data_IF_964159515571
#
_entry.id   IF_964159515571
#
_cell.length_a   1.000
_cell.length_b   1.000
_cell.length_c   1.000
_cell.angle_alpha   90.00
_cell.angle_beta   90.00
_cell.angle_gamma   90.00
#
_symmetry.space_group_name_H-M   'P 1'
#
loop_
_entity.id
_entity.type
_entity.pdbx_description
1 polymer ?
#
# COMPACT_ATOMS: atom_id res chain seq x y z
N UNK A 1 -19.63 -42.10 -34.36
CA UNK A 1 -19.16 -42.06 -33.17
C UNK A 1 -19.52 -40.46 -33.04
N UNK A 2 -20.17 -40.21 -31.47
CA UNK A 2 -20.96 -38.95 -31.43
C UNK A 2 -19.56 -38.45 -30.26
N UNK A 3 -19.79 -37.25 -30.53
CA UNK A 3 -18.81 -36.66 -29.14
C UNK A 3 -19.94 -35.81 -28.41
N UNK A 4 -19.66 -36.14 -27.03
CA UNK A 4 -20.57 -35.36 -26.21
C UNK A 4 -19.43 -34.76 -24.86
N UNK A 5 -19.22 -34.01 -24.85
CA UNK A 5 -18.48 -32.94 -24.07
C UNK A 5 -18.88 -31.65 -24.50
N UNK A 6 -19.38 -31.54 -22.92
CA UNK A 6 -19.34 -29.58 -22.60
C UNK A 6 -20.63 -29.78 -21.40
N UNK A 7 -20.79 -29.58 -20.39
CA UNK A 7 -21.44 -29.05 -19.66
C UNK A 7 -21.59 -29.97 -17.87
N UNK A 8 -20.36 -29.25 -17.27
CA UNK A 8 -20.03 -29.70 -15.89
C UNK A 8 -20.18 -28.48 -15.12
N UNK A 9 -18.87 -27.34 -15.98
CA UNK A 9 -18.52 -26.20 -15.59
C UNK A 9 -19.41 -24.84 -15.30
N UNK A 10 -20.50 -25.09 -16.27
CA UNK A 10 -21.43 -23.64 -15.92
C UNK A 10 -22.87 -24.06 -15.41
N UNK A 11 -22.32 -24.72 -14.24
CA UNK A 11 -23.50 -25.69 -13.13
C UNK A 11 -22.76 -24.73 -11.74
N UNK A 12 -21.51 -24.46 -11.68
CA UNK A 12 -20.69 -23.62 -10.14
C UNK A 12 -20.78 -22.42 -10.24
N UNK A 13 -21.05 -21.87 -12.02
CA UNK A 13 -21.09 -19.86 -11.98
C UNK A 13 -22.27 -19.79 -11.77
N UNK A 14 -23.67 -20.65 -11.46
CA UNK A 14 -24.61 -20.55 -11.42
C UNK A 14 -25.18 -20.18 -10.02
N UNK A 15 -24.74 -20.66 -8.78
CA UNK A 15 -25.03 -20.65 -7.34
C UNK A 15 -24.94 -18.97 -6.92
N UNK A 16 -23.57 -18.45 -7.65
CA UNK A 16 -23.20 -16.96 -6.86
C UNK A 16 -24.36 -15.85 -7.65
N UNK A 17 -24.92 -16.30 -8.74
CA UNK A 17 -25.72 -15.40 -9.21
C UNK A 17 -27.48 -15.90 -9.39
N UNK A 18 -27.48 -16.38 -8.30
CA UNK A 18 -29.09 -16.77 -7.42
C UNK A 18 -29.38 -15.47 -6.65
N UNK A 19 -30.98 -14.91 -7.22
CA UNK A 19 -31.35 -13.90 -7.01
C UNK A 19 -31.09 -14.10 -5.20
N UNK A 20 -31.78 -15.31 -4.57
CA UNK A 20 -31.43 -15.49 -3.38
C UNK A 20 -30.39 -14.90 -2.59
N UNK A 21 -29.05 -15.26 -3.34
CA UNK A 21 -27.81 -15.27 -2.65
C UNK A 21 -27.95 -13.72 -2.83
N UNK A 22 -28.46 -12.80 -3.40
CA UNK A 22 -28.04 -11.21 -3.88
C UNK A 22 -28.89 -10.94 -2.71
N UNK A 23 -30.36 -11.47 -2.32
CA UNK A 23 -31.45 -10.87 -1.26
C UNK A 23 -31.05 -10.89 -0.40
N UNK A 24 -30.02 -12.44 0.07
CA UNK A 24 -29.55 -12.28 1.56
C UNK A 24 -28.67 -11.35 1.99
N UNK A 25 -27.78 -10.57 0.98
CA UNK A 25 -26.58 -10.32 0.48
C UNK A 25 -26.68 -8.64 1.04
N UNK A 26 -28.29 -8.44 0.07
CA UNK A 26 -28.86 -7.09 0.55
C UNK A 26 -29.37 -6.84 1.96
N UNK A 27 -29.84 -8.06 2.60
CA UNK A 27 -30.73 -7.74 4.45
C UNK A 27 -29.46 -8.17 5.41
N UNK A 28 -28.06 -8.04 4.48
CA UNK A 28 -26.88 -8.21 5.93
C UNK A 28 -26.40 -7.15 5.72
N UNK A 29 -26.48 -6.37 4.46
CA UNK A 29 -25.82 -4.85 4.18
C UNK A 29 -26.70 -4.13 5.09
N UNK A 30 -28.10 -3.97 5.25
CA UNK A 30 -28.93 -3.00 5.19
C UNK A 30 -28.80 -3.71 7.38
N UNK A 31 -29.21 -4.76 7.37
CA UNK A 31 -29.02 -4.94 9.04
C UNK A 31 -27.44 -4.26 9.63
N UNK A 32 -26.47 -4.67 8.63
CA UNK A 32 -25.21 -3.82 9.48
C UNK A 32 -25.43 -1.89 9.14
N UNK A 33 -25.63 -1.95 7.99
CA UNK A 33 -26.45 -0.15 8.41
C UNK A 33 -27.25 0.02 9.53
N UNK A 34 -27.91 -0.17 9.61
CA UNK A 34 -28.40 0.06 11.04
C UNK A 34 -27.90 -0.32 12.48
N UNK A 35 -27.04 -1.07 12.42
CA UNK A 35 -26.44 -1.44 13.83
C UNK A 35 -25.44 -0.09 14.07
N UNK A 36 -24.95 0.16 13.04
CA UNK A 36 -23.86 1.13 12.21
C UNK A 36 -24.46 2.67 12.73
N UNK A 37 -25.63 2.58 12.70
CA UNK A 37 -26.81 4.27 13.16
C UNK A 37 -27.20 4.41 14.52
N UNK A 38 -27.75 3.17 14.84
CA UNK A 38 -27.55 2.86 16.30
C UNK A 38 -26.74 2.72 17.26
N UNK A 39 -25.23 2.33 16.86
CA UNK A 39 -24.07 2.83 17.77
C UNK A 39 -23.86 4.08 17.74
N UNK A 40 -23.62 4.97 16.62
CA UNK A 40 -23.83 6.48 16.36
C UNK A 40 -24.79 6.88 16.97
N UNK A 41 -26.04 7.07 16.96
CA UNK A 41 -26.79 7.21 18.33
C UNK A 41 -26.16 7.28 19.36
N UNK A 42 -26.31 6.10 20.06
CA UNK A 42 -26.14 5.61 21.38
C UNK A 42 -24.94 6.27 21.85
N UNK A 43 -24.15 6.31 21.04
CA UNK A 43 -22.57 7.32 21.33
C UNK A 43 -23.09 8.74 21.40
N UNK A 44 -23.92 9.33 21.09
CA UNK A 44 -24.23 10.63 20.84
C UNK A 44 -25.33 10.86 22.25
N UNK A 45 -26.07 9.72 22.37
CA UNK A 45 -26.48 9.69 23.49
C UNK A 45 -26.10 10.17 25.18
N UNK A 46 -24.85 9.44 24.93
CA UNK A 46 -24.18 9.62 26.14
C UNK A 46 -24.01 10.59 26.97
N UNK A 47 -24.72 10.65 27.94
CA UNK A 47 -24.80 12.12 29.08
C UNK A 47 -22.68 12.07 29.71
N UNK A 48 -22.25 13.43 29.16
CA UNK A 48 -20.98 14.01 29.45
C UNK A 48 -20.80 13.86 31.05
N UNK A 49 -20.30 12.58 31.79
CA UNK A 49 -19.83 12.25 32.78
C UNK A 49 -18.86 13.30 32.98
N UNK A 50 -19.23 14.36 34.03
CA UNK A 50 -17.92 15.49 34.11
C UNK A 50 -16.83 14.65 34.87
N UNK A 51 -15.75 14.92 34.13
CA UNK A 51 -14.60 14.48 35.04
C UNK A 51 -14.22 15.88 35.68
N UNK A 52 -13.82 15.82 37.27
CA UNK A 52 -13.28 16.98 37.84
C UNK A 52 -11.89 17.26 37.01
N UNK A 53 -11.86 18.64 36.92
CA UNK A 53 -10.99 19.51 36.49
C UNK A 53 -9.85 19.49 37.57
N UNK A 54 -8.59 18.88 37.07
CA UNK A 54 -7.38 19.77 37.82
C UNK A 54 -6.86 20.69 37.08
N UNK A 55 -6.45 21.79 37.54
CA UNK A 55 -6.18 23.03 36.82
C UNK A 55 -4.65 22.58 36.08
N UNK A 56 -5.18 22.48 34.98
CA UNK A 56 -3.55 22.77 33.76
C UNK A 56 -3.28 23.74 33.13
N UNK A 57 -2.81 25.03 33.22
CA UNK A 57 -2.64 26.09 32.65
C UNK A 57 -2.45 26.35 31.26
N UNK A 58 -3.33 26.42 30.94
CA UNK A 58 -2.80 26.30 28.98
C UNK A 58 -4.26 27.03 28.64
N UNK A 59 -3.69 28.48 28.40
CA UNK A 59 -4.48 29.74 27.73
C UNK A 59 -5.71 28.86 26.97
N UNK A 60 -7.04 29.11 27.11
CA UNK A 60 -7.91 28.98 25.80
C UNK A 60 -8.08 29.91 24.59
N UNK A 61 -7.32 30.02 23.63
CA UNK A 61 -7.66 30.78 22.63
C UNK A 61 -9.02 31.27 22.32
N UNK A 62 -9.60 31.89 22.84
CA UNK A 62 -11.11 32.59 22.41
C UNK A 62 -10.94 33.40 22.09
N UNK A 63 -10.78 34.11 20.74
CA UNK A 63 -11.40 34.84 19.70
C UNK A 63 -10.48 35.08 18.35
N UNK A 64 -11.30 34.81 17.29
CA UNK A 64 -10.85 35.01 16.12
C UNK A 64 -10.74 36.55 15.42
N UNK A 65 -9.93 37.27 15.89
CA UNK A 65 -10.10 38.95 14.85
C UNK A 65 -11.06 39.40 15.88
N UNK A 66 -10.98 40.19 16.72
CA UNK A 66 -11.17 41.99 16.29
C UNK A 66 -10.03 43.38 16.82
N UNK A 67 -10.08 43.67 15.80
CA UNK A 67 -8.48 44.99 15.86
C UNK A 67 -8.37 46.05 16.99
N UNK A 68 -7.50 46.32 16.72
CA UNK A 68 -6.73 47.53 17.13
C UNK A 68 -6.27 47.69 18.61
N UNK A 69 -5.23 48.67 18.77
CA UNK A 69 -3.77 48.86 18.60
C UNK A 69 -3.12 49.30 19.47
N UNK A 70 -1.50 48.97 18.79
CA UNK A 70 -0.26 49.87 19.69
C UNK A 70 0.66 48.72 19.89
N UNK A 71 1.59 49.13 18.71
CA UNK A 71 2.73 49.46 18.53
C UNK A 71 4.18 49.11 19.50
N UNK A 72 5.32 49.40 19.82
CA UNK A 72 5.98 48.77 18.72
C UNK A 72 7.35 47.34 18.84
N UNK A 73 8.02 46.70 18.12
CA UNK A 73 9.13 46.46 18.05
C UNK A 73 9.54 45.33 16.97
N UNK A 74 10.20 46.31 16.19
CA UNK A 74 11.47 45.42 14.85
C UNK A 74 10.90 45.01 14.24
N UNK A 75 11.23 44.54 13.13
CA UNK A 75 11.01 43.92 11.84
C UNK A 75 12.29 43.09 11.23
N UNK A 76 12.36 41.95 11.23
CA UNK A 76 13.65 41.36 11.00
C UNK A 76 12.83 41.16 9.36
N UNK A 77 13.04 41.25 7.96
CA UNK A 77 12.62 41.16 6.18
C UNK A 77 12.53 39.30 6.57
N UNK A 78 11.51 39.00 5.97
CA UNK A 78 11.27 37.79 5.85
C UNK A 78 11.38 37.71 3.96
N UNK A 79 12.06 37.20 3.66
CA UNK A 79 12.07 36.59 2.04
C UNK A 79 10.48 36.13 1.52
N UNK A 80 9.72 36.69 1.11
CA UNK A 80 8.59 36.60 1.03
C UNK A 80 8.71 35.24 -0.88
N UNK A 81 8.94 34.15 -0.83
CA UNK A 81 7.93 32.78 -1.59
C UNK A 81 7.38 33.21 -2.30
N UNK A 82 6.58 33.79 -2.98
CA UNK A 82 5.55 34.19 -3.72
C UNK A 82 5.14 32.97 -5.33
N UNK A 83 4.23 32.22 -4.58
CA UNK A 83 3.48 30.66 -5.19
C UNK A 83 3.01 31.73 -6.42
N UNK A 84 3.11 31.14 -8.03
CA UNK A 84 3.00 31.94 -9.39
C UNK A 84 2.02 30.46 -9.42
N UNK A 85 0.82 30.31 -9.47
CA UNK A 85 -0.16 29.42 -10.02
C UNK A 85 -0.95 30.11 -11.21
N UNK A 86 -0.37 29.07 -12.65
CA UNK A 86 -1.12 29.96 -13.76
C UNK A 86 -2.67 29.53 -13.73
N UNK A 87 -3.56 30.38 -13.57
CA UNK A 87 -5.39 30.08 -14.37
C UNK A 87 -5.09 29.41 -15.37
N UNK A 88 -5.92 27.99 -15.34
CA UNK A 88 -6.02 27.62 -16.36
C UNK A 88 -7.64 26.58 -15.53
N UNK A 89 -8.79 26.77 -15.51
CA UNK A 89 -9.64 26.83 -14.38
C UNK A 89 -10.53 25.59 -15.23
N UNK A 90 -10.37 24.80 -15.94
CA UNK A 90 -11.00 23.25 -16.38
C UNK A 90 -10.39 21.94 -15.82
N UNK A 91 -9.32 21.62 -15.37
CA UNK A 91 -8.81 20.11 -15.05
C UNK A 91 -8.91 19.92 -13.60
N UNK A 92 -10.04 20.64 -12.97
CA UNK A 92 -10.22 20.44 -11.08
C UNK A 92 -11.30 19.59 -11.29
N UNK A 93 -11.90 18.61 -11.85
CA UNK A 93 -13.20 18.17 -11.66
C UNK A 93 -12.70 15.65 -11.63
N UNK A 94 -11.55 15.80 -12.26
CA UNK A 94 -11.45 14.23 -11.62
C UNK A 94 -10.35 13.74 -10.76
N UNK A 95 -10.37 14.02 -9.94
CA UNK A 95 -9.32 13.78 -8.17
C UNK A 95 -10.25 12.78 -7.61
N UNK A 96 -10.87 12.01 -7.42
CA UNK A 96 -11.42 11.14 -6.47
C UNK A 96 -11.86 9.75 -7.38
N UNK A 97 -10.81 8.99 -7.91
CA UNK A 97 -10.87 7.81 -7.70
C UNK A 97 -9.49 7.06 -7.81
N UNK A 98 -9.36 5.71 -7.07
CA UNK A 98 -8.04 4.80 -6.63
C UNK A 98 -7.10 4.23 -7.88
N UNK A 99 -6.25 5.04 -8.65
CA UNK A 99 -5.82 4.48 -9.66
C UNK A 99 -4.44 3.36 -9.33
N UNK A 100 -5.37 1.99 -9.21
CA UNK A 100 -3.79 1.24 -9.99
C UNK A 100 -3.60 1.56 -11.40
N UNK A 101 -2.61 2.47 -11.49
CA UNK A 101 -2.28 2.68 -12.53
C UNK A 101 -1.10 2.20 -13.54
N UNK A 102 -1.52 1.55 -14.33
CA UNK A 102 -0.39 0.79 -15.46
C UNK A 102 -0.34 1.79 -16.22
N UNK A 103 0.80 2.29 -16.23
CA UNK A 103 0.99 3.44 -17.17
C UNK A 103 2.46 2.70 -18.31
N UNK A 104 1.92 2.09 -19.26
CA UNK A 104 2.08 1.52 -20.10
C UNK A 104 3.29 2.82 -20.69
N UNK A 105 4.43 3.07 -20.98
CA UNK A 105 5.56 3.78 -21.99
C UNK A 105 6.62 2.97 -21.85
N UNK A 106 7.32 2.58 -22.75
CA UNK A 106 8.77 2.70 -23.83
C UNK A 106 9.74 1.77 -22.90
N UNK A 107 10.65 1.11 -23.99
CA UNK A 107 11.68 -0.20 -24.11
C UNK A 107 12.59 0.25 -23.03
N UNK A 108 12.72 -0.18 -22.01
CA UNK A 108 14.03 -0.27 -21.11
C UNK A 108 15.22 -0.78 -22.15
N UNK A 109 16.00 0.06 -22.12
CA UNK A 109 17.41 0.21 -22.81
C UNK A 109 17.74 -1.11 -21.82
N UNK A 110 18.19 -1.73 -22.56
CA UNK A 110 19.15 -2.98 -21.88
C UNK A 110 20.45 -2.40 -21.83
N UNK A 111 21.25 -2.18 -20.53
CA UNK A 111 22.32 -1.74 -19.50
C UNK A 111 22.14 -3.14 -19.02
N UNK A 112 23.87 -3.81 -19.65
CA UNK A 112 24.15 -4.87 -20.09
C UNK A 112 24.88 -4.82 -18.49
N UNK A 113 24.05 -5.02 -17.23
CA UNK A 113 24.75 -5.31 -16.25
C UNK A 113 22.86 -6.30 -15.50
N UNK A 114 23.17 -7.03 -15.90
CA UNK A 114 22.05 -8.51 -15.38
C UNK A 114 23.44 -9.53 -14.76
N UNK A 115 24.28 -8.65 -14.27
CA UNK A 115 25.11 -9.75 -13.40
C UNK A 115 24.45 -10.50 -12.22
N UNK A 116 24.67 -11.58 -12.71
CA UNK A 116 24.02 -13.05 -12.08
C UNK A 116 24.64 -12.90 -10.63
N UNK A 117 23.45 -12.81 -9.49
CA UNK A 117 23.92 -12.67 -7.76
C UNK A 117 23.43 -13.67 -7.76
N UNK A 118 24.84 -14.06 -6.91
CA UNK A 118 24.66 -15.11 -5.84
C UNK A 118 24.45 -15.49 -4.63
N UNK A 119 23.04 -16.32 -4.40
CA UNK A 119 22.18 -16.12 -3.23
C UNK A 119 22.57 -17.56 -2.63
N UNK A 120 22.00 -17.55 -1.32
CA UNK A 120 21.53 -19.22 -0.74
C UNK A 120 20.38 -19.55 -1.10
N UNK A 121 20.63 -21.09 -1.23
CA UNK A 121 19.50 -22.03 -1.39
C UNK A 121 18.23 -21.66 -0.93
N UNK A 122 18.23 -20.86 0.44
CA UNK A 122 17.31 -20.45 0.38
C UNK A 122 16.08 -19.20 0.37
N UNK A 123 16.99 -18.74 0.10
CA UNK A 123 16.96 -16.99 -0.99
C UNK A 123 16.61 -17.21 -2.23
N UNK A 124 17.14 -18.49 -3.02
CA UNK A 124 16.98 -18.57 -4.42
C UNK A 124 14.88 -19.23 -4.36
N UNK A 125 15.14 -20.04 -3.33
CA UNK A 125 13.92 -20.57 -3.54
C UNK A 125 12.68 -19.70 -3.02
N UNK A 126 12.75 -18.52 -2.24
CA UNK A 126 11.72 -17.45 -2.10
C UNK A 126 12.03 -16.37 -3.58
N UNK A 127 13.15 -16.61 -4.23
CA UNK A 127 13.03 -15.65 -5.59
C UNK A 127 12.64 -16.57 -6.24
N UNK A 128 12.68 -17.60 -6.61
CA UNK A 128 11.94 -18.46 -7.58
C UNK A 128 10.39 -18.42 -7.48
N UNK A 129 10.25 -18.60 -6.13
CA UNK A 129 8.38 -18.35 -5.91
C UNK A 129 8.04 -16.87 -6.01
N UNK A 130 8.44 -15.54 -6.17
CA UNK A 130 8.15 -14.19 -6.59
C UNK A 130 8.26 -14.36 -7.82
N UNK A 131 9.07 -15.39 -8.80
CA UNK A 131 9.29 -14.77 -10.37
C UNK A 131 8.61 -15.75 -10.88
N UNK A 132 7.87 -17.07 -10.31
CA UNK A 132 7.24 -18.10 -10.85
C UNK A 132 5.56 -17.54 -11.40
N UNK A 133 5.68 -17.82 -12.74
CA UNK A 133 3.88 -17.50 -13.46
C UNK A 133 2.88 -18.65 -12.79
N UNK A 134 3.10 -19.75 -11.96
CA UNK A 134 2.12 -20.35 -11.58
C UNK A 134 2.06 -20.14 -10.60
N UNK A 135 0.24 -19.65 -9.95
CA UNK A 135 -0.37 -19.39 -8.71
C UNK A 135 0.22 -21.26 -7.24
N UNK A 136 1.03 -21.87 -8.19
CA UNK A 136 0.97 -23.18 -7.17
C UNK A 136 1.98 -22.78 -6.28
N UNK A 137 2.60 -21.81 -5.64
CA UNK A 137 2.95 -20.98 -4.94
C UNK A 137 1.84 -20.61 -3.80
N UNK A 138 0.78 -22.00 -2.74
CA UNK A 138 0.29 -21.74 -2.25
C UNK A 138 0.72 -21.54 -0.97
N UNK A 139 2.22 -21.66 -0.58
CA UNK A 139 2.45 -21.44 0.42
C UNK A 139 3.27 -20.05 0.91
N UNK A 140 2.46 -19.05 1.78
CA UNK A 140 2.97 -17.89 1.41
C UNK A 140 4.43 -17.75 2.42
N UNK A 141 5.41 -16.39 1.92
CA UNK A 141 6.18 -15.99 2.48
C UNK A 141 6.61 -15.19 3.97
N UNK A 142 7.31 -15.95 4.62
CA UNK A 142 7.38 -14.91 5.79
C UNK A 142 7.91 -13.50 5.13
N UNK A 143 7.85 -12.37 6.10
CA UNK A 143 8.45 -11.10 5.68
C UNK A 143 9.77 -10.89 5.66
N UNK A 144 10.16 -11.65 7.34
CA UNK A 144 11.37 -11.48 7.91
C UNK A 144 12.56 -12.56 6.57
N UNK A 145 11.98 -13.65 5.84
CA UNK A 145 12.11 -14.33 4.83
C UNK A 145 12.94 -13.55 3.74
N UNK A 146 11.89 -12.81 3.36
CA UNK A 146 12.09 -12.37 1.91
C UNK A 146 13.32 -10.87 2.48
N UNK A 147 13.24 -10.61 3.90
CA UNK A 147 13.89 -9.16 3.95
C UNK A 147 15.25 -9.83 4.16
N UNK A 148 15.70 -10.53 4.43
CA UNK A 148 16.72 -11.62 4.90
C UNK A 148 17.01 -12.06 3.36
N UNK A 149 16.21 -12.67 2.44
CA UNK A 149 17.03 -13.07 1.38
C UNK A 149 17.02 -11.57 0.48
N UNK A 150 16.71 -10.81 0.17
CA UNK A 150 17.10 -9.04 0.00
C UNK A 150 18.51 -8.84 0.32
N UNK A 151 18.77 -8.86 1.52
CA UNK A 151 20.29 -8.90 2.02
C UNK A 151 21.26 -9.60 1.91
N UNK A 152 20.87 -10.83 1.42
CA UNK A 152 21.29 -12.22 0.95
C UNK A 152 21.91 -11.40 -0.74
N UNK A 153 21.04 -10.79 -1.15
CA UNK A 153 21.40 -10.38 -2.47
C UNK A 153 21.90 -9.08 -2.55
N UNK A 154 22.69 -8.82 -1.65
CA UNK A 154 23.18 -7.55 -1.72
C UNK A 154 22.77 -5.80 -1.04
N UNK A 155 21.47 -5.90 -0.70
CA UNK A 155 20.75 -4.84 -0.72
C UNK A 155 20.70 -4.73 0.58
N UNK A 156 20.90 -3.44 1.41
CA UNK A 156 21.00 -3.29 2.58
C UNK A 156 19.68 -2.99 2.96
N UNK A 157 19.61 -2.92 4.49
CA UNK A 157 17.78 -2.73 5.29
C UNK A 157 18.05 -1.78 5.95
N UNK A 158 17.22 -0.45 6.08
CA UNK A 158 17.06 0.36 6.49
C UNK A 158 15.40 0.31 7.34
N UNK A 159 15.42 0.25 8.70
CA UNK A 159 14.08 0.49 9.31
C UNK A 159 13.27 1.87 9.66
N UNK A 160 12.89 1.76 8.25
CA UNK A 160 12.00 3.23 8.94
C UNK A 160 10.76 3.51 9.52
N UNK A 161 10.41 4.49 10.13
CA UNK A 161 9.17 5.00 11.24
C UNK A 161 8.11 3.76 10.76
N UNK A 162 7.25 3.16 11.63
CA UNK A 162 6.14 2.44 11.21
C UNK A 162 6.28 0.74 10.72
N UNK A 163 5.69 0.63 9.77
CA UNK A 163 5.55 -0.75 8.82
C UNK A 163 6.82 -0.73 7.70
N UNK A 164 7.24 0.69 7.66
CA UNK A 164 7.86 0.64 6.15
C UNK A 164 9.97 0.32 6.48
N UNK A 165 9.92 -0.37 5.57
CA UNK A 165 11.56 -1.13 5.31
C UNK A 165 11.89 -0.31 3.86
N UNK A 166 13.14 0.21 4.09
CA UNK A 166 13.98 0.93 2.69
C UNK A 166 15.34 -0.04 2.99
N UNK A 167 15.12 -0.49 1.35
CA UNK A 167 16.17 -1.11 0.67
C UNK A 167 17.07 -0.56 -0.04
N UNK A 168 18.12 -0.31 -0.16
CA UNK A 168 19.02 0.21 -0.91
C UNK A 168 20.20 -0.69 -1.38
N UNK A 169 20.08 -0.50 -2.89
CA UNK A 169 21.19 -1.03 -3.79
C UNK A 169 22.65 -0.17 -3.98
N UNK A 170 23.46 -0.51 -3.67
CA UNK A 170 24.84 -0.05 -3.81
C UNK A 170 24.78 0.96 -4.80
N UNK A 171 24.71 1.02 -6.23
CA UNK A 171 24.42 1.57 -8.02
C UNK A 171 23.15 1.86 -8.10
N UNK A 172 22.27 1.72 -7.57
CA UNK A 172 20.94 1.87 -8.44
C UNK A 172 20.07 2.10 -7.56
N UNK A 173 20.32 2.95 -6.31
CA UNK A 173 18.85 3.47 -5.77
C UNK A 173 18.21 2.62 -5.25
N UNK A 174 17.24 2.88 -4.26
CA UNK A 174 16.53 2.47 -3.06
C UNK A 174 15.12 1.74 -3.13
N UNK A 175 14.43 1.21 -3.05
CA UNK A 175 13.30 0.92 -2.94
C UNK A 175 12.48 0.59 -1.38
N UNK A 176 11.55 1.46 -0.88
CA UNK A 176 10.69 1.31 0.21
C UNK A 176 9.02 0.30 -0.17
N UNK A 177 9.75 -0.77 0.70
CA UNK A 177 8.42 -1.74 0.99
C UNK A 177 7.73 -1.57 2.45
N UNK A 178 6.64 -2.00 2.34
CA UNK A 178 5.87 -2.17 3.51
C UNK A 178 5.91 -3.84 4.27
N UNK A 179 5.37 -3.89 5.69
CA UNK A 179 5.70 -4.73 6.11
C UNK A 179 3.87 -4.71 6.06
N UNK A 180 3.81 -6.48 5.88
CA UNK A 180 1.91 -6.87 5.86
C UNK A 180 1.60 -6.52 7.68
N UNK A 181 0.71 -6.37 8.14
CA UNK A 181 -0.29 -6.08 8.87
C UNK A 181 -1.36 -6.46 9.21
N UNK A 182 -1.61 -7.42 10.17
CA UNK A 182 -1.53 -7.82 11.35
C UNK A 182 -0.49 -8.59 11.07
N UNK A 183 0.01 -9.67 10.39
CA UNK A 183 0.41 -11.09 10.18
C UNK A 183 1.44 -10.56 9.20
N UNK A 184 2.76 -10.84 9.50
CA UNK A 184 3.86 -10.46 8.28
C UNK A 184 4.12 -11.48 7.95
N UNK A 185 2.83 -12.09 6.58
CA UNK A 185 2.92 -13.22 5.50
C UNK A 185 2.53 -12.53 4.52
N UNK A 186 3.40 -13.15 3.24
CA UNK A 186 3.16 -11.91 2.22
C UNK A 186 2.37 -13.64 1.04
N UNK A 187 1.46 -12.76 0.36
CA UNK A 187 0.84 -13.52 -0.39
C UNK A 187 1.21 -13.49 -1.39
N UNK A 188 0.86 -14.42 -3.01
CA UNK A 188 1.12 -14.12 -3.97
C UNK A 188 1.44 -12.74 -4.69
N UNK A 189 0.23 -11.75 -4.47
CA UNK A 189 0.03 -10.86 -4.60
C UNK A 189 0.93 -9.63 -4.30
N UNK A 190 1.25 -9.97 -2.80
CA UNK A 190 2.18 -9.27 -2.23
C UNK A 190 3.73 -9.31 -3.00
N UNK A 191 4.30 -10.55 -3.29
CA UNK A 191 5.35 -11.22 -4.15
C UNK A 191 5.18 -10.38 -5.50
N UNK A 192 3.99 -10.61 -5.88
CA UNK A 192 3.89 -9.60 -7.42
C UNK A 192 3.98 -8.53 -7.67
N UNK A 193 3.59 -7.97 -6.50
CA UNK A 193 4.00 -6.04 -6.37
C UNK A 193 5.86 -5.87 -5.68
N UNK A 194 5.75 -6.83 -5.72
CA UNK A 194 7.81 -6.92 -4.98
C UNK A 194 8.27 -6.88 -6.49
N UNK A 195 7.87 -8.09 -6.79
CA UNK A 195 8.86 -8.49 -8.65
C UNK A 195 8.64 -7.11 -9.02
N UNK A 196 7.32 -6.61 -9.23
CA UNK A 196 7.35 -5.68 -10.62
C UNK A 196 8.43 -4.16 -9.69
N UNK A 197 8.54 -4.00 -8.47
CA UNK A 197 9.31 -3.08 -7.77
C UNK A 197 10.39 -2.94 -8.27
N UNK A 198 11.11 -4.27 -8.05
CA UNK A 198 12.41 -4.81 -7.95
C UNK A 198 12.75 -4.86 -9.63
N UNK A 199 12.30 -5.46 -10.35
CA UNK A 199 12.45 -5.15 -12.24
C UNK A 199 12.61 -3.48 -12.13
N UNK A 200 11.94 -2.44 -11.69
CA UNK A 200 11.41 -0.97 -12.00
C UNK A 200 12.78 -0.25 -11.41
N UNK A 201 13.43 -1.18 -10.15
CA UNK A 201 14.59 -0.26 -9.89
C UNK A 201 15.58 -1.10 -9.96
N UNK A 202 16.21 -2.01 -10.38
CA UNK A 202 17.65 -2.70 -10.01
C UNK A 202 17.40 -3.53 -11.58
N UNK A 203 16.30 -3.63 -11.87
CA UNK A 203 16.38 -4.26 -12.79
C UNK A 203 16.43 -6.11 -13.54
N UNK A 204 15.89 -6.42 -11.84
CA UNK A 204 16.03 -8.07 -11.30
C UNK A 204 14.78 -8.68 -12.02
N UNK A 205 15.28 -10.29 -13.03
CA UNK A 205 14.60 -11.18 -13.12
C UNK A 205 14.29 -12.16 -12.72
N UNK A 206 13.92 -13.25 -13.24
CA UNK A 206 14.15 -15.07 -12.74
C UNK A 206 15.72 -15.21 -12.67
N UNK A 207 16.14 -14.94 -13.81
CA UNK A 207 17.65 -14.97 -14.20
C UNK A 207 18.86 -14.50 -12.87
N UNK A 208 18.38 -13.04 -12.71
CA UNK A 208 19.22 -12.69 -12.11
C UNK A 208 20.15 -13.59 -11.01
N UNK A 209 19.13 -14.06 -10.72
CA UNK A 209 19.77 -15.08 -8.92
C UNK A 209 20.02 -16.73 -9.26
N UNK A 210 21.45 -16.99 -8.93
CA UNK A 210 21.39 -18.11 -9.06
C UNK A 210 22.34 -18.69 -7.73
N UNK A 211 21.97 -20.14 -7.56
CA UNK A 211 22.25 -20.71 -6.02
C UNK A 211 23.80 -20.62 -5.49
N UNK A 212 24.48 -19.94 -4.68
CA UNK A 212 25.75 -19.68 -4.19
C UNK A 212 26.06 -21.12 -4.00
N UNK A 213 26.95 -21.97 -4.25
CA UNK A 213 27.51 -23.45 -3.90
C UNK A 213 28.42 -23.22 -2.54
#
# INVERSE_FOLDING_TARGET
MRIKAGSASAKRLSEYNSESYLADFGAEYDQLAAEVKQKEEASQARPALTRPHVPSSNATQSQWGAETPSAPTTQIPRKDRTKTRPDDVEALAEQIVPALQLDAVDDAAADDDNATIPVSSQSAAIFARMYTRSGDARKGTKWDDLTAAMVDAGLSVEHTRGSAVRFEHATKGSVTLYRPHPHPVLNLIHLRAIRKRCWKWFGWDEGTFVERE
#
